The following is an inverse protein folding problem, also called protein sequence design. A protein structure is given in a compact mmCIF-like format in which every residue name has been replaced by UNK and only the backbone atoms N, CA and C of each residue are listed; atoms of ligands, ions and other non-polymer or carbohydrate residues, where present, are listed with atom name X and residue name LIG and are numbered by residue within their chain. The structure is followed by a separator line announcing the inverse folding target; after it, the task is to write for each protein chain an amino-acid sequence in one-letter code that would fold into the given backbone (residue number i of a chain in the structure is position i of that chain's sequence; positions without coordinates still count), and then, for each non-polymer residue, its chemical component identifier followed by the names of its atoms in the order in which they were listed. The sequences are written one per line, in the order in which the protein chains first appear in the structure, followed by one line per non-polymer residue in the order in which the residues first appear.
data_IF_595690441868
#
_entry.id   IF_595690441868
#
_cell.length_a   1.000
_cell.length_b   1.000
_cell.length_c   1.000
_cell.angle_alpha   90.00
_cell.angle_beta   90.00
_cell.angle_gamma   90.00
#
_symmetry.space_group_name_H-M   'P 1'
#
loop_
_entity.id
_entity.type
_entity.pdbx_description
1 polymer ?
#
# COMPACT_ATOMS: atom_id res chain seq x y z
N UNK A 1 20.04 11.27 4.52
CA UNK A 1 19.05 10.40 4.73
C UNK A 1 19.32 8.89 3.55
N UNK A 2 18.87 7.64 4.03
CA UNK A 2 19.34 6.86 3.30
C UNK A 2 18.25 6.36 2.19
N UNK A 3 18.13 6.32 1.04
CA UNK A 3 16.84 6.31 0.07
C UNK A 3 16.31 4.26 0.56
N UNK A 4 14.86 4.29 0.41
CA UNK A 4 14.66 3.15 0.66
C UNK A 4 14.37 2.64 -1.13
N UNK A 5 14.44 1.48 -1.16
CA UNK A 5 14.79 1.24 -2.33
C UNK A 5 13.25 -0.30 -2.24
N UNK A 6 12.93 -0.43 -3.80
CA UNK A 6 11.79 -1.75 -3.45
C UNK A 6 11.25 -1.83 -5.31
N UNK A 7 10.50 -2.47 -5.26
CA UNK A 7 9.67 -2.89 -6.24
C UNK A 7 8.05 -2.34 -6.18
N UNK A 8 7.44 -1.92 -7.19
CA UNK A 8 5.72 -1.29 -7.60
C UNK A 8 5.62 -1.90 -8.65
N UNK A 9 4.49 -2.88 -8.85
CA UNK A 9 4.01 -3.29 -9.81
C UNK A 9 2.15 -3.10 -9.78
N UNK A 10 1.69 -2.92 -10.72
CA UNK A 10 0.11 -3.27 -11.11
C UNK A 10 0.16 -3.89 -12.46
N UNK A 11 -1.22 -4.51 -12.46
CA UNK A 11 -1.56 -5.45 -13.53
C UNK A 11 -1.70 -4.95 -14.96
N UNK A 12 -2.31 -3.90 -14.98
CA UNK A 12 -2.37 -2.91 -16.26
C UNK A 12 -1.70 -2.19 -16.59
N UNK A 13 -2.12 -0.37 -16.01
CA UNK A 13 -1.61 0.98 -16.50
C UNK A 13 -1.54 1.00 -14.81
N UNK A 14 -0.16 1.39 -14.74
CA UNK A 14 0.07 2.08 -13.25
C UNK A 14 0.46 3.80 -13.25
N UNK A 15 0.04 4.60 -11.92
CA UNK A 15 0.82 5.79 -12.11
C UNK A 15 0.76 5.94 -10.50
N UNK A 16 1.92 5.46 -10.19
CA UNK A 16 2.81 5.81 -9.05
C UNK A 16 3.11 7.05 -8.46
N UNK A 17 2.85 7.65 -7.35
CA UNK A 17 2.88 9.01 -6.97
C UNK A 17 3.47 8.58 -5.57
N UNK A 18 5.02 9.66 -5.16
CA UNK A 18 5.34 9.68 -4.38
C UNK A 18 5.12 10.99 -3.24
N UNK A 19 4.42 11.25 -2.32
CA UNK A 19 4.30 12.65 -1.27
C UNK A 19 3.63 13.66 -2.49
N UNK A 20 2.48 13.30 -3.41
CA UNK A 20 1.88 13.94 -4.17
C UNK A 20 2.45 14.08 -5.74
N UNK A 21 3.56 14.31 -5.84
CA UNK A 21 5.08 14.23 -7.18
C UNK A 21 4.53 12.61 -7.89
N UNK A 22 4.38 13.08 -9.18
CA UNK A 22 4.31 11.93 -10.00
C UNK A 22 5.94 11.00 -10.03
N UNK A 23 6.15 10.34 -9.57
CA UNK A 23 7.42 9.51 -9.56
C UNK A 23 7.76 8.53 -10.70
N UNK A 24 6.49 7.71 -10.99
CA UNK A 24 6.49 6.35 -12.14
C UNK A 24 4.79 6.69 -12.58
N UNK A 25 5.06 6.51 -14.50
CA UNK A 25 3.98 5.98 -15.01
C UNK A 25 4.13 4.64 -16.07
N UNK A 26 2.65 4.59 -16.66
CA UNK A 26 3.37 3.32 -17.59
C UNK A 26 3.65 1.91 -16.93
N UNK A 27 3.04 1.25 -17.54
CA UNK A 27 3.14 -0.43 -17.15
C UNK A 27 3.23 -0.72 -18.23
N UNK A 28 4.13 -2.26 -18.42
CA UNK A 28 3.84 -3.31 -19.81
C UNK A 28 3.09 -4.24 -19.39
N UNK A 29 2.04 -4.88 -19.71
CA UNK A 29 0.77 -5.76 -20.18
C UNK A 29 1.99 -7.06 -19.63
N UNK A 30 2.95 -7.01 -19.49
CA UNK A 30 3.91 -8.52 -19.00
C UNK A 30 4.14 -8.61 -17.19
N UNK A 31 2.99 -9.32 -17.03
CA UNK A 31 2.69 -9.17 -15.46
C UNK A 31 4.06 -9.41 -14.41
N UNK A 32 5.30 -9.90 -15.59
CA UNK A 32 6.98 -10.34 -14.77
C UNK A 32 7.21 -9.20 -14.08
N UNK A 33 7.43 -7.81 -14.85
CA UNK A 33 8.41 -6.80 -14.65
C UNK A 33 7.77 -5.50 -13.62
N UNK A 34 7.91 -5.35 -12.54
CA UNK A 34 7.77 -5.00 -11.37
C UNK A 34 8.46 -3.77 -11.54
N UNK A 35 8.54 -2.66 -11.48
CA UNK A 35 9.09 -1.21 -11.64
C UNK A 35 9.88 -0.97 -9.92
N UNK A 36 11.12 -0.85 -10.57
CA UNK A 36 12.10 -0.39 -9.27
C UNK A 36 12.30 0.89 -9.12
N UNK A 37 12.25 0.94 -7.50
CA UNK A 37 12.28 2.38 -7.41
C UNK A 37 13.05 2.77 -6.36
N UNK A 38 13.60 3.59 -6.29
CA UNK A 38 14.62 4.23 -5.05
C UNK A 38 13.61 6.12 -4.61
N UNK A 39 12.96 6.03 -3.51
CA UNK A 39 12.26 6.90 -2.90
C UNK A 39 13.07 7.47 -1.72
N UNK A 40 13.03 8.70 -1.11
CA UNK A 40 13.40 9.27 0.06
C UNK A 40 13.04 8.57 1.42
N UNK A 41 14.17 8.23 2.34
CA UNK A 41 13.65 7.77 3.42
C UNK A 41 12.95 8.40 4.12
N UNK A 42 12.85 9.69 4.29
CA UNK A 42 11.39 10.71 4.80
C UNK A 42 10.13 10.64 3.62
N UNK A 43 10.12 9.76 3.20
CA UNK A 43 8.87 9.72 2.09
C UNK A 43 7.44 9.17 3.20
N UNK A 44 6.07 10.36 3.07
CA UNK A 44 5.46 10.06 3.71
C UNK A 44 4.37 8.99 3.48
N UNK A 45 3.94 9.76 1.96
CA UNK A 45 2.80 8.81 1.54
C UNK A 45 4.15 8.74 -0.10
N UNK A 46 2.85 7.30 -0.28
CA UNK A 46 3.39 6.47 -1.15
C UNK A 46 1.35 6.59 -2.16
N UNK A 47 1.21 6.37 -3.26
CA UNK A 47 -0.44 6.15 -3.59
C UNK A 47 -0.11 5.83 -5.40
N UNK A 48 -0.90 4.78 -5.52
CA UNK A 48 -0.47 4.13 -7.01
C UNK A 48 -2.04 4.21 -7.49
N UNK A 49 -2.71 4.74 -9.18
CA UNK A 49 -3.12 4.47 -9.94
C UNK A 49 -3.17 2.88 -10.40
N UNK A 50 -4.32 2.25 -10.59
CA UNK A 50 -4.50 1.16 -11.53
C UNK A 50 -5.29 0.82 -12.04
N UNK A 51 -5.18 0.65 -13.88
CA UNK A 51 -5.94 0.22 -14.43
C UNK A 51 -6.28 -1.57 -14.56
N UNK A 52 -7.79 -1.59 -14.69
CA UNK A 52 -8.02 -3.45 -14.51
C UNK A 52 -7.63 -4.04 -15.93
N UNK A 53 -6.98 -5.06 -15.53
CA UNK A 53 -6.67 -6.02 -16.31
C UNK A 53 -7.58 -7.46 -15.30
N UNK A 54 -6.94 -8.53 -16.57
CA UNK A 54 -6.90 -9.94 -15.65
C UNK A 54 -5.73 -10.61 -15.76
N UNK A 55 -5.15 -10.68 -15.10
CA UNK A 55 -5.66 -10.65 -13.21
C UNK A 55 -5.89 -9.45 -12.92
N UNK A 56 -5.97 -8.87 -11.97
CA UNK A 56 -6.11 -7.79 -11.03
C UNK A 56 -4.54 -7.62 -9.52
N UNK A 57 -4.60 -6.47 -9.48
CA UNK A 57 -3.91 -6.45 -8.09
C UNK A 57 -2.46 -4.68 -8.38
N UNK A 58 -2.70 -4.82 -7.29
CA UNK A 58 -1.26 -4.06 -6.91
C UNK A 58 -0.18 -4.25 -5.97
N UNK A 59 0.88 -4.22 -6.47
CA UNK A 59 1.98 -5.06 -5.52
C UNK A 59 3.07 -4.17 -4.86
N UNK A 60 3.52 -4.44 -3.48
CA UNK A 60 4.44 -3.26 -3.52
C UNK A 60 5.08 -3.76 -2.54
N UNK A 61 6.51 -3.82 -2.60
CA UNK A 61 7.81 -4.15 -1.19
C UNK A 61 8.98 -3.45 -1.18
N UNK A 62 8.71 -2.86 -0.14
CA UNK A 62 10.27 -1.82 0.11
C UNK A 62 11.19 -2.32 1.17
N UNK A 63 12.56 -1.92 1.01
CA UNK A 63 13.26 -2.29 1.55
C UNK A 63 13.44 -2.04 3.19
N UNK A 64 12.53 -1.23 3.70
CA UNK A 64 12.51 -0.63 4.76
C UNK A 64 11.01 -1.56 5.87
N UNK A 65 11.01 -2.80 4.93
CA UNK A 65 9.44 -4.03 5.36
C UNK A 65 8.48 -3.31 4.87
N UNK A 66 7.97 -2.21 4.54
CA UNK A 66 6.54 -1.71 4.20
C UNK A 66 6.44 -2.84 2.81
N UNK A 67 5.00 -3.66 2.56
CA UNK A 67 4.55 -4.13 2.02
C UNK A 67 2.90 -3.79 1.71
N UNK A 68 2.35 -3.97 0.42
CA UNK A 68 0.91 -3.76 0.26
C UNK A 68 -0.04 -5.06 1.45
N UNK A 69 -1.02 -4.13 2.10
CA UNK A 69 -1.57 -5.28 2.33
C UNK A 69 -3.01 -4.62 2.89
N UNK A 70 -4.26 -5.01 3.43
CA UNK A 70 -5.65 -5.01 4.11
C UNK A 70 -5.66 -3.29 4.43
N UNK A 71 -4.44 -3.24 4.95
CA UNK A 71 -4.08 -1.64 5.77
C UNK A 71 -4.47 -0.03 5.19
N UNK A 72 -3.98 -1.01 3.31
CA UNK A 72 -4.01 0.39 2.64
C UNK A 72 -5.48 0.38 2.06
N UNK A 73 -5.66 2.00 1.83
CA UNK A 73 -6.83 2.61 1.58
C UNK A 73 -6.96 2.46 -0.19
N UNK A 74 -7.81 2.10 -0.54
CA UNK A 74 -8.72 1.85 -1.84
C UNK A 74 -9.68 2.40 -2.20
N UNK A 75 -10.15 2.89 -3.38
CA UNK A 75 -11.04 3.46 -3.94
C UNK A 75 -11.48 3.48 -5.87
N UNK A 76 -12.63 2.93 -6.22
CA UNK A 76 -12.64 3.14 -7.42
C UNK A 76 -12.88 4.66 -7.86
N UNK A 77 -13.22 5.69 -6.87
CA UNK A 77 -14.10 7.05 -7.25
C UNK A 77 -12.98 7.97 -7.16
N UNK A 78 -12.95 8.83 -8.69
CA UNK A 78 -11.53 9.94 -8.51
C UNK A 78 -12.04 10.93 -7.59
N UNK A 79 -10.60 11.17 -6.66
CA UNK A 79 -11.08 12.32 -5.99
C UNK A 79 -9.74 13.54 -6.12
N UNK A 80 -10.18 14.63 -6.33
CA UNK A 80 -8.72 15.43 -6.61
C UNK A 80 -7.89 15.67 -4.84
N UNK A 81 -6.80 15.41 -5.72
CA UNK A 81 -5.70 15.36 -4.39
C UNK A 81 -5.57 14.25 -4.10
N UNK A 82 -6.37 13.57 -4.22
CA UNK A 82 -6.07 12.17 -3.53
C UNK A 82 -5.20 11.68 -3.34
N UNK A 83 -4.06 11.69 -4.26
CA UNK A 83 -2.56 11.56 -3.90
C UNK A 83 -1.35 12.11 -3.19
N UNK A 84 -2.04 13.75 -2.31
CA UNK A 84 -1.11 14.15 -1.88
C UNK A 84 -1.15 13.83 -0.15
N UNK A 85 -0.07 14.17 0.65
CA UNK A 85 0.02 14.40 2.20
C UNK A 85 -1.65 14.31 3.01
N UNK A 86 -1.99 15.55 2.62
CA UNK A 86 -2.64 16.23 3.59
C UNK A 86 -4.23 15.94 3.06
N UNK A 87 -4.60 14.76 2.17
CA UNK A 87 -5.74 14.26 2.07
C UNK A 87 -6.51 13.39 2.74
N UNK A 88 -7.62 13.61 3.45
CA UNK A 88 -8.05 12.60 3.98
C UNK A 88 -8.83 11.18 3.55
N UNK A 89 -8.18 9.72 4.07
CA UNK A 89 -8.66 8.80 3.14
C UNK A 89 -9.95 8.45 4.19
N UNK A 90 -10.06 9.26 5.29
CA UNK A 90 -10.94 7.96 6.17
C UNK A 90 -12.37 6.93 5.94
N UNK A 91 -12.64 7.87 4.89
CA UNK A 91 -14.02 7.33 4.21
C UNK A 91 -13.07 6.57 3.18
N UNK A 92 -12.38 6.15 3.02
CA UNK A 92 -11.86 5.01 2.03
C UNK A 92 -12.24 3.56 2.75
N UNK A 93 -12.64 2.75 2.06
CA UNK A 93 -12.82 1.36 2.48
C UNK A 93 -11.42 0.97 2.45
N UNK A 94 -10.74 -0.02 3.00
CA UNK A 94 -9.71 -0.87 3.33
C UNK A 94 -9.34 -2.10 1.94
N UNK A 95 -8.28 -1.74 1.82
CA UNK A 95 -8.14 -3.24 0.40
C UNK A 95 -8.26 -4.62 1.03
N UNK A 96 -8.62 -4.91 -0.14
CA UNK A 96 -8.90 -6.29 -0.08
C UNK A 96 -7.64 -7.51 -0.48
N UNK A 97 -6.77 -8.49 0.12
CA UNK A 97 -5.77 -8.85 -0.45
C UNK A 97 -6.80 -10.42 -1.27
N UNK A 98 -6.45 -10.16 -2.62
CA UNK A 98 -6.71 -10.80 -3.52
C UNK A 98 -6.07 -12.32 -3.32
N UNK A 99 -4.45 -12.49 -4.05
CA UNK A 99 -3.86 -13.47 -4.55
C UNK A 99 -2.46 -12.85 -4.56
N UNK A 100 -1.55 -13.78 -3.56
CA UNK A 100 0.06 -13.39 -3.52
C UNK A 100 0.32 -12.29 -3.11
N UNK A 101 -0.48 -11.56 -1.62
CA UNK A 101 -0.42 -10.18 -1.28
C UNK A 101 -0.49 -9.10 -2.53
N UNK A 102 -0.96 -9.24 -3.83
CA UNK A 102 -1.67 -7.96 -4.12
C UNK A 102 -2.98 -7.80 -3.57
N UNK A 103 -3.55 -6.73 -3.77
CA UNK A 103 -4.55 -5.80 -3.01
C UNK A 103 -5.13 -5.25 -4.55
N UNK A 104 -6.81 -5.03 -4.08
CA UNK A 104 -7.56 -4.35 -4.73
C UNK A 104 -8.68 -3.59 -4.12
N UNK A 105 -9.50 -2.86 -4.64
CA UNK A 105 -10.66 -2.28 -4.11
C UNK A 105 -11.27 -4.21 -4.29
N UNK A 106 -12.31 -4.02 -3.06
CA UNK A 106 -13.33 -4.92 -2.44
C UNK A 106 -14.11 -5.35 -3.78
N UNK A 107 -14.59 -4.68 -4.49
CA UNK A 107 -15.57 -4.82 -5.54
C UNK A 107 -14.71 -5.53 -6.96
N UNK A 108 -13.37 -5.64 -7.19
CA UNK A 108 -12.58 -6.70 -7.97
C UNK A 108 -12.44 -5.89 -9.37
N UNK A 109 -13.37 -7.20 -10.27
CA UNK A 109 -13.63 -6.94 -11.77
C UNK A 109 -14.36 -5.96 -11.57
N UNK A 110 -15.62 -5.53 -11.38
CA UNK A 110 -16.25 -4.16 -12.04
C UNK A 110 -15.43 -2.78 -11.42
N UNK A 111 -14.95 -2.62 -11.28
CA UNK A 111 -13.64 -1.26 -10.84
C UNK A 111 -12.45 -1.35 -11.75
N UNK A 112 -12.94 -0.23 -13.31
CA UNK A 112 -11.73 -0.29 -13.93
C UNK A 112 -10.82 0.66 -13.80
N UNK A 113 -11.02 1.62 -12.94
CA UNK A 113 -9.59 1.71 -12.08
C UNK A 113 -9.88 1.87 -10.76
N UNK A 114 -9.11 2.05 -9.92
CA UNK A 114 -8.32 1.91 -8.67
C UNK A 114 -7.30 3.00 -8.69
N UNK A 115 -7.62 3.47 -7.28
CA UNK A 115 -6.55 4.90 -6.33
C UNK A 115 -6.03 4.28 -4.79
N UNK A 116 -5.39 3.57 -4.58
CA UNK A 116 -4.67 3.03 -3.62
C UNK A 116 -3.87 4.34 -3.26
N UNK A 117 -4.02 4.42 -1.53
CA UNK A 117 -2.75 5.09 -0.82
C UNK A 117 -2.38 3.90 0.69
N UNK A 118 -1.14 4.79 0.98
CA UNK A 118 -0.54 4.58 2.39
C UNK A 118 0.50 5.33 2.93
N UNK A 119 -0.19 6.10 3.83
CA UNK A 119 0.47 6.85 4.95
C UNK A 119 1.80 5.59 5.25
N UNK A 120 3.29 6.22 5.12
CA UNK A 120 3.99 5.29 5.80
C UNK A 120 4.36 5.44 6.95
N UNK A 121 3.70 6.40 7.75
CA UNK A 121 4.33 7.26 8.99
C UNK A 121 5.23 7.67 9.09
N UNK A 122 5.22 8.57 10.26
CA UNK A 122 6.56 9.61 10.64
C UNK A 122 7.94 8.46 10.70
N UNK A 123 8.90 8.41 9.84
CA UNK A 123 10.10 7.37 9.93
C UNK A 123 9.90 6.29 10.11
N UNK A 124 11.11 5.17 9.57
CA UNK A 124 11.46 4.44 10.22
C UNK A 124 12.02 4.44 11.53
N UNK A 125 11.31 4.01 12.59
CA UNK A 125 11.74 3.79 14.05
C UNK A 125 10.96 3.85 15.67
N UNK A 126 9.60 3.63 14.91
CA UNK A 126 8.46 3.38 16.42
C UNK A 126 7.81 1.72 16.56
N UNK A 127 8.01 0.76 15.83
CA UNK A 127 7.57 -0.25 16.08
C UNK A 127 8.10 -0.81 17.67
N UNK A 128 6.93 -0.20 18.52
CA UNK A 128 7.11 -0.74 19.84
C UNK A 128 6.57 -2.51 20.00
N UNK A 129 7.80 -3.62 19.74
CA UNK A 129 7.29 -4.63 20.43
C UNK A 129 6.40 -4.71 21.43
N UNK A 130 5.51 -4.76 20.98
CA UNK A 130 3.94 -5.39 22.62
C UNK A 130 3.06 -5.95 21.81
N UNK A 131 3.55 -7.10 21.10
CA UNK A 131 2.65 -8.31 20.62
C UNK A 131 3.53 -9.30 21.53
N UNK A 132 3.89 -9.44 22.17
CA UNK A 132 4.48 -10.75 23.17
C UNK A 132 3.71 -11.05 24.60
N UNK A 133 2.47 -11.39 24.50
CA UNK A 133 2.31 -12.25 26.05
C UNK A 133 1.03 -12.25 25.39
N UNK A 134 0.79 -13.46 25.01
CA UNK A 134 -0.75 -14.24 25.26
C UNK A 134 0.15 -15.47 26.26
N UNK A 135 0.28 -15.01 27.61
CA UNK A 135 -0.20 -16.33 28.43
C UNK A 135 -0.56 -16.02 29.85
N UNK A 136 -2.02 -15.95 29.86
CA UNK A 136 -2.13 -15.57 31.63
C UNK A 136 -2.09 -17.16 32.55
N UNK A 137 -0.96 -17.11 32.85
CA UNK A 137 -0.74 -18.10 34.06
C UNK A 137 -1.58 -17.36 35.43
N UNK A 138 -2.82 -18.05 35.13
CA UNK A 138 -3.54 -18.22 36.24
C UNK A 138 -2.67 -18.69 37.72
N UNK A 139 -2.69 -17.82 38.43
CA UNK A 139 -2.11 -18.41 39.99
C UNK A 139 -3.49 -17.82 41.37
N UNK A 140 -3.68 -19.03 41.00
CA UNK A 140 -4.59 -18.88 42.35
C UNK A 140 -5.35 -17.47 43.68
N UNK A 141 -6.33 -18.14 43.88
CA UNK A 141 -7.47 -17.17 44.88
C UNK A 141 -6.79 -17.46 45.68
N UNK A 142 -7.25 -16.28 46.79
CA UNK A 142 -6.59 -16.25 48.22
C UNK A 142 -7.48 -17.61 49.37
N UNK A 143 -7.07 -17.24 50.60
CA UNK A 143 -7.12 -17.81 51.69
C UNK A 143 -6.85 -19.11 52.31
#
# INVERSE_FOLDING_TARGET
MKNITGEVACRNIMVFYVDGVLYKNGNSDTWDQPANVSILGDTQLVAVKCTYSRPVGIKMTLSNGFETSAEWKCTNKYHQGWNERGFKDDTWPNAEVVKNEWIWTARKKQDETVYCRKVLGDGAGKTNQITAKQHITQIQRQK
#
